data_IF_263686326253
#
_entry.id   IF_263686326253
#
_cell.length_a   1.000
_cell.length_b   1.000
_cell.length_c   1.000
_cell.angle_alpha   90.00
_cell.angle_beta   90.00
_cell.angle_gamma   90.00
#
_symmetry.space_group_name_H-M   'P 1'
#
loop_
_entity.id
_entity.type
_entity.pdbx_description
1 polymer ?
#
# COMPACT_ATOMS: atom_id res chain seq x y z
N UNK A 1 17.79 13.24 -4.00
CA UNK A 1 18.05 13.54 -5.60
C UNK A 1 17.92 14.11 -6.63
N UNK A 2 18.13 13.76 -8.07
CA UNK A 2 17.22 14.59 -9.11
C UNK A 2 16.54 13.88 -9.65
N UNK A 3 15.49 14.40 -10.67
CA UNK A 3 14.33 13.65 -11.14
C UNK A 3 14.88 12.85 -11.84
N UNK A 4 16.14 13.10 -12.88
CA UNK A 4 16.47 11.89 -13.75
C UNK A 4 17.12 10.91 -12.83
N UNK A 5 17.28 10.51 -11.88
CA UNK A 5 17.59 9.66 -10.87
C UNK A 5 16.49 8.50 -11.10
N UNK A 6 16.87 7.26 -11.31
CA UNK A 6 15.70 5.76 -11.96
C UNK A 6 14.82 5.70 -10.80
N UNK A 7 15.41 5.58 -9.20
CA UNK A 7 14.80 5.17 -8.84
C UNK A 7 13.79 6.02 -8.09
N UNK A 8 14.19 7.76 -8.16
CA UNK A 8 13.21 8.58 -8.25
C UNK A 8 11.46 8.89 -9.41
N UNK A 9 12.43 8.20 -10.39
CA UNK A 9 11.89 8.31 -11.74
C UNK A 9 10.53 7.11 -11.68
N UNK A 10 11.02 5.90 -10.98
CA UNK A 10 9.94 4.94 -10.60
C UNK A 10 9.58 5.17 -9.44
N UNK A 11 9.75 5.55 -8.30
CA UNK A 11 8.81 5.71 -7.23
C UNK A 11 7.57 6.64 -7.56
N UNK A 12 8.28 7.58 -8.71
CA UNK A 12 7.23 8.67 -9.23
C UNK A 12 5.97 7.91 -10.08
N UNK A 13 6.41 6.93 -10.98
CA UNK A 13 5.32 6.61 -11.92
C UNK A 13 4.77 5.24 -11.23
N UNK A 14 5.78 4.43 -9.87
CA UNK A 14 4.74 3.58 -9.05
C UNK A 14 3.70 4.74 -8.49
N UNK A 15 3.67 5.86 -8.05
CA UNK A 15 2.97 6.65 -7.12
C UNK A 15 1.76 7.20 -8.22
N UNK A 16 2.13 7.27 -9.09
CA UNK A 16 0.66 7.46 -9.92
C UNK A 16 0.00 6.54 -9.95
N UNK A 17 0.17 5.25 -9.82
CA UNK A 17 -1.12 3.67 -9.78
C UNK A 17 -1.29 3.75 -8.52
N UNK A 18 -0.60 3.99 -7.40
CA UNK A 18 -1.68 4.16 -6.00
C UNK A 18 -2.33 5.67 -6.07
N UNK A 19 -2.21 6.43 -7.31
CA UNK A 19 -3.19 7.43 -7.30
C UNK A 19 -4.58 7.16 -7.98
N UNK A 20 -4.21 6.37 -8.70
CA UNK A 20 -5.57 5.84 -9.42
C UNK A 20 -6.26 5.13 -9.08
N UNK A 21 -5.47 4.46 -7.70
CA UNK A 21 -5.99 3.06 -7.24
C UNK A 21 -7.43 3.74 -6.14
N UNK A 22 -6.91 5.05 -5.08
CA UNK A 22 -7.30 6.08 -4.66
C UNK A 22 -8.67 6.57 -5.40
N UNK A 23 -8.17 7.35 -6.14
CA UNK A 23 -9.14 7.80 -6.98
C UNK A 23 -10.25 7.21 -7.31
N UNK A 24 -10.09 5.69 -8.08
CA UNK A 24 -10.80 4.85 -7.72
C UNK A 24 -11.68 4.48 -6.37
N UNK A 25 -11.49 4.37 -5.51
CA UNK A 25 -12.10 4.07 -4.29
C UNK A 25 -12.81 5.55 -4.27
N UNK A 26 -12.53 6.79 -4.37
CA UNK A 26 -12.89 7.92 -3.82
C UNK A 26 -14.26 7.92 -4.61
N UNK A 27 -14.27 7.38 -5.97
CA UNK A 27 -15.52 7.50 -6.55
C UNK A 27 -16.39 6.35 -6.43
N UNK A 28 -15.81 5.05 -6.22
CA UNK A 28 -16.98 3.90 -6.08
C UNK A 28 -17.27 3.82 -5.03
N UNK A 29 -16.68 4.81 -3.65
CA UNK A 29 -17.47 4.84 -2.01
C UNK A 29 -18.74 6.21 -2.10
N UNK A 30 -18.11 7.20 -2.97
CA UNK A 30 -18.78 8.54 -3.03
C UNK A 30 -19.17 9.76 -1.98
N UNK A 31 -20.52 8.96 -1.48
CA UNK A 31 -21.08 9.40 -0.86
C UNK A 31 -21.27 8.62 0.74
N UNK A 32 -20.79 7.55 0.62
CA UNK A 32 -21.07 6.54 1.52
C UNK A 32 -19.26 5.91 1.97
N UNK A 33 -18.68 7.14 1.85
CA UNK A 33 -17.30 6.95 2.10
C UNK A 33 -17.42 7.07 3.52
N UNK A 34 -16.76 6.29 4.61
CA UNK A 34 -16.42 6.57 6.03
C UNK A 34 -15.53 7.93 6.15
N UNK A 35 -16.63 8.80 7.27
CA UNK A 35 -15.78 10.12 7.69
C UNK A 35 -15.75 10.47 8.86
N UNK A 36 -14.32 10.69 9.09
CA UNK A 36 -13.62 11.40 10.41
C UNK A 36 -13.94 12.46 10.39
N UNK A 37 -14.86 12.93 11.85
CA UNK A 37 -15.01 14.63 12.26
C UNK A 37 -15.63 15.05 11.11
N UNK A 38 -16.76 14.57 10.59
CA UNK A 38 -17.22 15.14 9.14
C UNK A 38 -16.82 14.94 7.88
N UNK A 39 -15.65 14.89 7.88
CA UNK A 39 -14.98 14.81 6.76
C UNK A 39 -14.35 13.45 6.02
N UNK A 40 -13.93 13.02 4.47
CA UNK A 40 -14.00 11.54 4.57
C UNK A 40 -12.82 11.77 4.29
N UNK A 41 -12.76 10.48 4.71
CA UNK A 41 -11.01 9.73 4.74
C UNK A 41 -10.16 10.62 3.34
N UNK A 42 -10.71 10.81 2.17
CA UNK A 42 -10.39 11.31 0.77
C UNK A 42 -9.32 12.37 1.14
N UNK A 43 -9.72 13.25 2.09
CA UNK A 43 -9.62 14.70 2.54
C UNK A 43 -8.34 14.08 3.49
N UNK A 44 -8.16 13.52 4.12
CA UNK A 44 -6.59 12.96 5.31
C UNK A 44 -6.10 13.75 4.48
N UNK A 45 -4.92 14.05 5.54
CA UNK A 45 -3.34 14.46 5.16
C UNK A 45 -2.67 13.52 5.95
N UNK A 46 -1.04 12.99 5.37
CA UNK A 46 -0.76 12.17 5.74
C UNK A 46 0.62 12.70 6.00
N UNK A 47 1.08 12.57 7.01
CA UNK A 47 2.66 12.81 7.49
C UNK A 47 3.60 11.06 7.67
N UNK A 48 4.52 10.64 6.43
CA UNK A 48 5.29 9.44 6.40
C UNK A 48 6.58 10.18 7.47
N UNK A 49 6.65 11.12 7.99
CA UNK A 49 8.18 11.56 8.40
C UNK A 49 9.40 11.47 7.76
N UNK A 50 9.11 11.71 6.55
CA UNK A 50 10.37 11.61 5.84
C UNK A 50 10.68 13.30 5.71
N UNK A 51 11.87 13.77 6.33
CA UNK A 51 12.71 14.41 6.60
C UNK A 51 14.31 14.19 5.48
N UNK A 52 14.66 15.40 4.65
CA UNK A 52 15.68 15.24 4.20
C UNK A 52 16.95 15.86 4.89
N UNK A 53 17.11 16.01 6.10
CA UNK A 53 17.98 16.31 6.93
C UNK A 53 19.03 15.20 7.27
N UNK A 54 18.41 13.84 7.78
CA UNK A 54 19.14 12.68 7.90
C UNK A 54 17.73 11.10 8.11
N UNK A 55 16.80 11.41 7.95
CA UNK A 55 15.80 10.42 8.38
C UNK A 55 15.02 9.29 7.45
N UNK A 56 14.99 10.63 6.02
CA UNK A 56 14.61 9.28 4.70
C UNK A 56 15.96 8.63 3.94
N UNK A 57 16.43 7.81 4.65
CA UNK A 57 17.61 6.82 3.94
C UNK A 57 16.53 6.48 2.39
N UNK A 58 17.23 5.87 1.07
CA UNK A 58 16.39 5.45 0.14
C UNK A 58 15.72 3.93 0.61
N UNK A 59 16.56 3.32 1.87
CA UNK A 59 16.12 2.38 2.57
C UNK A 59 14.67 2.45 3.25
N UNK A 60 14.25 3.74 4.34
CA UNK A 60 13.21 4.10 5.01
C UNK A 60 12.06 4.19 3.75
N UNK A 61 12.18 4.83 2.89
CA UNK A 61 11.82 5.17 1.87
C UNK A 61 10.91 4.04 1.53
N UNK A 62 11.65 2.76 1.03
CA UNK A 62 11.71 1.50 0.34
C UNK A 62 10.94 0.65 1.72
N UNK A 63 11.06 0.83 2.69
CA UNK A 63 10.91 0.32 3.96
C UNK A 63 9.44 0.55 4.32
N UNK A 64 9.15 1.91 4.10
CA UNK A 64 7.39 2.29 3.93
C UNK A 64 6.73 2.00 2.78
N UNK A 65 7.32 2.25 1.80
CA UNK A 65 6.55 1.80 0.26
C UNK A 65 6.60 0.20 0.90
N UNK A 66 7.15 -0.72 0.92
CA UNK A 66 6.95 -2.36 1.54
C UNK A 66 6.14 -1.95 2.71
N UNK A 67 5.64 -1.44 3.37
CA UNK A 67 5.02 -1.31 4.74
C UNK A 67 2.96 -1.28 4.10
N UNK A 68 3.27 -0.25 3.18
CA UNK A 68 1.99 0.40 2.57
C UNK A 68 1.47 -0.65 1.60
N UNK A 69 2.22 -1.34 1.17
CA UNK A 69 1.67 -2.50 0.17
C UNK A 69 1.55 -3.98 0.19
N UNK A 70 2.28 -4.25 1.71
CA UNK A 70 1.78 -5.14 1.99
C UNK A 70 -0.03 -4.91 3.34
N UNK A 71 0.12 -4.08 3.64
CA UNK A 71 -1.17 -3.48 4.31
C UNK A 71 -2.24 -3.54 2.93
N UNK A 72 -1.89 -2.98 1.98
CA UNK A 72 -2.65 -3.04 0.55
C UNK A 72 -3.18 -4.18 0.61
N UNK A 73 -2.29 -5.71 -0.15
CA UNK A 73 -2.33 -7.13 -0.62
C UNK A 73 -2.99 -7.34 0.79
N UNK A 74 -3.27 -7.30 2.22
CA UNK A 74 -4.28 -8.10 2.90
C UNK A 74 -5.33 -7.19 3.36
N UNK A 75 -5.35 -5.75 3.05
CA UNK A 75 -6.71 -4.84 3.11
C UNK A 75 -7.68 -5.93 1.89
N UNK A 76 -7.13 -5.96 0.55
CA UNK A 76 -8.10 -6.26 -0.17
C UNK A 76 -8.40 -7.86 0.18
N UNK A 77 -7.64 -8.97 0.83
CA UNK A 77 -8.12 -9.87 0.85
C UNK A 77 -9.33 -10.08 2.04
N UNK A 78 -8.73 -9.73 3.10
CA UNK A 78 -9.79 -9.33 4.13
C UNK A 78 -10.93 -8.45 3.71
N UNK A 79 -11.18 -7.47 2.89
CA UNK A 79 -12.39 -6.80 2.73
C UNK A 79 -13.14 -7.95 1.74
N UNK A 80 -12.43 -8.91 1.11
CA UNK A 80 -13.52 -9.80 0.39
C UNK A 80 -15.20 -10.65 1.18
N UNK A 81 -14.88 -10.87 2.35
CA UNK A 81 -15.91 -11.02 2.98
C UNK A 81 -17.06 -9.71 3.32
N UNK A 82 -16.81 -8.51 3.08
CA UNK A 82 -17.26 -6.97 3.60
C UNK A 82 -18.15 -6.51 1.94
N UNK A 83 -17.94 -7.76 1.19
CA UNK A 83 -18.54 -7.14 -0.50
C UNK A 83 -19.82 -8.11 -0.55
N UNK A 84 -21.28 -6.81 -0.43
CA UNK A 84 -22.57 -7.12 -0.59
C UNK A 84 -23.00 -7.56 -2.02
N UNK A 85 -22.17 -7.05 -2.44
CA UNK A 85 -22.52 -7.08 -4.12
C UNK A 85 -21.37 -7.42 -4.62
N UNK A 86 -21.47 -8.12 -5.72
CA UNK A 86 -20.23 -8.18 -6.82
C UNK A 86 -19.62 -7.47 -7.75
N UNK A 87 -19.87 -6.05 -8.14
CA UNK A 87 -19.68 -4.61 -8.48
C UNK A 87 -18.32 -4.38 -8.74
N UNK A 88 -17.98 -4.43 -7.65
CA UNK A 88 -16.63 -4.18 -7.29
C UNK A 88 -15.31 -5.33 -7.14
N UNK A 89 -15.64 -6.61 -7.02
CA UNK A 89 -14.86 -7.31 -6.77
C UNK A 89 -14.02 -8.33 -7.36
N UNK A 90 -14.28 -7.73 -8.85
CA UNK A 90 -12.94 -7.94 -10.10
C UNK A 90 -12.04 -6.67 -9.88
N UNK A 91 -12.20 -5.37 -9.97
CA UNK A 91 -11.44 -4.22 -9.78
C UNK A 91 -10.69 -4.73 -8.57
N UNK A 92 -11.36 -5.04 -7.40
CA UNK A 92 -10.91 -5.40 -6.05
C UNK A 92 -9.49 -6.68 -6.17
N UNK A 93 -10.10 -7.26 -6.85
CA UNK A 93 -8.91 -8.78 -7.04
C UNK A 93 -7.63 -8.20 -7.70
N UNK A 94 -8.29 -7.78 -8.93
CA UNK A 94 -7.54 -6.83 -9.76
C UNK A 94 -6.08 -5.89 -9.37
N UNK A 95 -7.16 -4.90 -8.18
CA UNK A 95 -5.88 -4.03 -7.56
C UNK A 95 -4.74 -4.81 -6.29
N UNK A 96 -5.45 -6.03 -5.75
CA UNK A 96 -4.57 -7.22 -4.87
C UNK A 96 -3.95 -7.66 -5.81
N UNK A 97 -3.91 -7.83 -7.00
CA UNK A 97 -2.37 -8.24 -7.80
C UNK A 97 -1.84 -7.32 -7.92
N UNK A 98 -2.04 -6.38 -8.28
CA UNK A 98 -1.09 -4.71 -8.13
C UNK A 98 -0.28 -4.76 -6.87
N UNK A 99 -1.04 -4.89 -5.86
CA UNK A 99 -0.30 -4.47 -4.51
C UNK A 99 0.70 -5.48 -4.23
N UNK A 100 0.56 -6.94 -4.64
CA UNK A 100 0.89 -7.97 -4.71
C UNK A 100 2.61 -7.97 -5.24
N UNK A 101 2.80 -7.83 -6.56
CA UNK A 101 3.43 -7.15 -7.90
C UNK A 101 4.51 -6.01 -7.12
N UNK A 102 4.07 -5.39 -6.76
CA UNK A 102 4.64 -4.13 -5.98
C UNK A 102 5.43 -4.49 -4.94
N UNK A 103 4.55 -5.53 -4.23
CA UNK A 103 5.56 -5.89 -2.67
C UNK A 103 6.54 -6.69 -3.49
N UNK A 104 6.44 -7.35 -4.12
CA UNK A 104 7.25 -8.53 -4.84
C UNK A 104 8.87 -7.19 -5.50
N UNK A 105 8.32 -6.19 -5.98
CA UNK A 105 9.38 -5.45 -6.92
C UNK A 105 10.61 -4.62 -5.99
N UNK A 106 9.77 -4.16 -4.67
CA UNK A 106 9.94 -3.38 -3.68
C UNK A 106 10.91 -4.43 -2.86
N UNK A 107 10.69 -5.61 -2.27
CA UNK A 107 11.20 -6.38 -1.53
C UNK A 107 12.98 -6.95 -2.49
N UNK A 108 12.71 -7.15 -3.94
CA UNK A 108 13.57 -7.50 -4.74
C UNK A 108 15.03 -5.91 -5.22
N UNK A 109 14.46 -4.59 -5.00
CA UNK A 109 14.88 -3.88 -5.12
C UNK A 109 15.68 -3.42 -3.48
N UNK A 110 15.09 -3.71 -2.50
CA UNK A 110 15.38 -3.78 -0.82
C UNK A 110 16.82 -4.86 -1.13
N UNK A 111 16.44 -6.23 -1.45
CA UNK A 111 17.34 -6.86 -1.61
C UNK A 111 18.57 -6.98 -2.02
N UNK A 112 18.13 -6.29 -3.05
CA UNK A 112 19.81 -6.05 -4.31
C UNK A 112 20.63 -5.00 -3.67
N UNK A 113 19.86 -3.67 -3.32
CA UNK A 113 20.44 -2.43 -3.16
C UNK A 113 20.81 -2.39 -1.30
N UNK A 114 20.72 -3.61 -0.34
CA UNK A 114 21.02 -3.48 0.74
C UNK A 114 21.17 -5.13 1.16
N UNK A 115 21.45 -5.93 0.62
CA UNK A 115 22.15 -7.30 0.69
C UNK A 115 21.21 -7.90 1.48
N UNK A 116 19.55 -8.23 1.01
CA UNK A 116 18.68 -8.98 1.68
C UNK A 116 18.43 -10.19 0.88
N UNK A 117 17.83 -11.37 2.01
CA UNK A 117 16.71 -12.50 1.53
C UNK A 117 15.88 -12.70 1.78
N UNK A 118 14.83 -11.56 1.42
CA UNK A 118 13.75 -11.47 1.82
C UNK A 118 13.12 -12.29 1.06
N UNK A 119 12.27 -13.28 0.78
CA UNK A 119 11.14 -13.35 -0.43
C UNK A 119 10.49 -12.75 -0.71
N UNK A 120 10.19 -12.69 -2.05
CA UNK A 120 9.51 -11.77 -2.93
C UNK A 120 7.85 -12.26 -3.26
N UNK A 121 7.61 -13.47 -2.65
CA UNK A 121 6.01 -14.28 -2.79
C UNK A 121 6.36 -14.67 -1.06
N UNK A 122 4.86 -14.79 -0.77
CA UNK A 122 4.73 -16.21 0.26
C UNK A 122 5.44 -17.19 0.45
N UNK A 123 5.99 -18.02 0.96
CA UNK A 123 6.67 -19.27 1.18
C UNK A 123 5.33 -20.24 1.03
N UNK A 124 5.97 -21.61 1.22
CA UNK A 124 4.70 -22.75 1.32
C UNK A 124 4.93 -23.17 2.81
N UNK A 125 6.32 -22.82 3.51
CA UNK A 125 6.54 -23.25 4.97
C UNK A 125 5.53 -22.07 5.74
N UNK A 126 4.81 -20.94 4.85
CA UNK A 126 4.54 -19.81 5.53
C UNK A 126 2.81 -19.38 5.48
N UNK A 127 1.63 -19.51 6.22
CA UNK A 127 0.69 -20.03 5.39
C UNK A 127 -0.14 -20.70 4.43
N UNK A 128 0.95 -21.46 3.75
CA UNK A 128 0.95 -22.51 2.95
C UNK A 128 0.79 -21.16 1.87
N UNK A 129 1.46 -20.46 0.91
CA UNK A 129 2.34 -19.84 0.54
C UNK A 129 0.80 -18.63 -0.37
N UNK A 130 0.20 -18.32 0.78
CA UNK A 130 -1.06 -17.65 0.65
C UNK A 130 -0.88 -15.93 1.70
N UNK A 131 -0.85 -15.12 0.82
CA UNK A 131 -1.03 -13.90 1.74
C UNK A 131 -2.35 -13.92 2.59
N UNK A 132 -1.54 -13.22 3.95
CA UNK A 132 -2.61 -13.74 5.10
C UNK A 132 -3.66 -12.03 4.59
N UNK A 133 -5.19 -12.10 4.81
CA UNK A 133 -6.22 -11.48 4.98
C UNK A 133 -5.39 -10.26 6.22
N UNK A 134 -5.77 -9.06 6.12
CA UNK A 134 -6.37 -8.18 7.43
C UNK A 134 -7.83 -7.56 7.77
N UNK A 135 -8.04 -7.49 8.97
CA UNK A 135 -8.73 -6.91 9.33
C UNK A 135 -9.03 -5.41 8.97
N UNK A 136 -10.29 -5.12 8.68
CA UNK A 136 -10.45 -2.96 9.11
C UNK A 136 -9.52 -2.51 9.94
N UNK A 137 -9.62 -3.21 11.36
CA UNK A 137 -8.91 -2.47 12.02
C UNK A 137 -7.46 -2.93 12.40
N UNK A 138 -7.11 -4.17 11.71
CA UNK A 138 -5.42 -4.33 11.45
C UNK A 138 -5.09 -2.87 10.71
N UNK A 139 -6.22 -3.24 9.34
CA UNK A 139 -5.04 -1.78 8.42
C UNK A 139 -5.18 -0.24 9.08
N UNK A 140 -6.18 0.15 10.04
CA UNK A 140 -6.30 1.29 10.38
C UNK A 140 -5.39 1.36 11.38
N UNK A 141 -4.87 0.19 12.10
CA UNK A 141 -3.91 0.18 13.35
C UNK A 141 -2.52 0.66 12.58
N UNK A 142 -1.96 -0.09 11.46
CA UNK A 142 -1.26 -0.50 10.75
C UNK A 142 -0.86 1.08 9.86
N UNK A 143 -1.84 2.16 9.86
CA UNK A 143 -1.77 3.13 8.92
C UNK A 143 -1.99 4.26 9.36
N UNK A 144 -2.69 4.09 10.45
CA UNK A 144 -3.19 5.63 11.44
C UNK A 144 -1.83 6.07 11.56
N UNK A 145 -0.46 5.92 12.30
CA UNK A 145 0.57 6.36 12.66
C UNK A 145 1.14 7.58 11.61
N UNK A 146 0.56 7.86 10.31
CA UNK A 146 0.65 8.56 9.56
C UNK A 146 -0.32 8.86 9.33
N UNK A 147 -1.81 9.05 9.62
CA UNK A 147 -2.77 9.98 9.20
C UNK A 147 -3.38 11.45 10.59
N UNK A 148 -2.85 12.43 9.97
CA UNK A 148 -2.38 14.01 10.03
C UNK A 148 -3.61 14.58 9.76
N UNK A 149 -4.53 14.85 11.12
CA UNK A 149 -6.20 15.23 10.61
C UNK A 149 -5.82 16.67 10.33
#
# INVERSE_FOLDING_TARGET
MPESNPGVKYLRDFGKIEAAHRDFFIRALGSSAITSTGKPFAAAKFDFNFDDTSVATNRFVLDTVLAAEKTGVGAYIGAIDSFVTTTYLQTAAAIQGTEARHTAIVIALINRQFGGTQPVAPLATTNNGIDAALTPDEVLRTVSPFIVL
#
